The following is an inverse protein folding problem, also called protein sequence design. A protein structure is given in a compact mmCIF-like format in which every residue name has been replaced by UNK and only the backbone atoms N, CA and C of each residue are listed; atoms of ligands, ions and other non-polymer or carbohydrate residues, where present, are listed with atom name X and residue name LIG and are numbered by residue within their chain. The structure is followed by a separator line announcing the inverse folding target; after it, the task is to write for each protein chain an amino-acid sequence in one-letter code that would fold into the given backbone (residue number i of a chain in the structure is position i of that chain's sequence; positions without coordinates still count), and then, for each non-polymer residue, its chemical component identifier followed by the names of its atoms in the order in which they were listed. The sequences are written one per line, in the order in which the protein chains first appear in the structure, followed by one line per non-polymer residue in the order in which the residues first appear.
data_IF_532229401163
#
_entry.id   IF_532229401163
#
_cell.length_a   1.000
_cell.length_b   1.000
_cell.length_c   1.000
_cell.angle_alpha   90.00
_cell.angle_beta   90.00
_cell.angle_gamma   90.00
#
_symmetry.space_group_name_H-M   'P 1'
#
loop_
_entity.id
_entity.type
_entity.pdbx_description
1 polymer ?
#
# COMPACT_ATOMS: atom_id res chain seq x y z
N UNK A 1 -7.96 -1.10 7.54
CA UNK A 1 -7.21 -2.43 8.39
C UNK A 1 -6.11 -3.04 7.97
N UNK A 2 -5.45 -1.74 7.42
CA UNK A 2 -4.08 -2.18 6.28
C UNK A 2 -2.40 -1.53 7.37
N UNK A 3 -3.03 -1.11 8.52
CA UNK A 3 -2.15 -0.99 9.20
C UNK A 3 -0.50 -1.60 9.57
N UNK A 4 -0.58 -3.04 9.81
CA UNK A 4 -0.01 -3.65 9.58
C UNK A 4 1.62 -4.46 9.25
N UNK A 5 0.54 -4.22 7.49
CA UNK A 5 1.17 -4.89 6.38
C UNK A 5 2.05 -3.41 5.35
N UNK A 6 1.84 -2.21 5.80
CA UNK A 6 2.59 -1.20 4.39
C UNK A 6 4.11 -1.30 4.77
N UNK A 7 4.60 -1.41 5.90
CA UNK A 7 5.77 -1.52 6.13
C UNK A 7 6.65 -2.62 6.40
N UNK A 8 6.65 -3.75 6.14
CA UNK A 8 7.09 -5.09 6.27
C UNK A 8 7.17 -5.87 4.68
N UNK A 9 6.26 -5.08 4.20
CA UNK A 9 6.16 -5.43 2.63
C UNK A 9 6.90 -5.14 1.01
N UNK A 10 8.02 -4.56 1.53
CA UNK A 10 9.30 -4.93 1.00
C UNK A 10 10.27 -5.79 0.19
N UNK A 11 10.27 -6.91 0.82
CA UNK A 11 10.82 -8.22 0.90
C UNK A 11 10.06 -9.33 1.18
N UNK A 12 8.95 -9.39 1.45
CA UNK A 12 8.47 -10.69 1.62
C UNK A 12 7.24 -11.94 0.21
N UNK A 13 8.42 -12.57 -0.38
CA UNK A 13 8.29 -13.02 -2.07
C UNK A 13 7.41 -13.70 -1.80
N UNK A 14 6.50 -13.83 -2.90
CA UNK A 14 5.62 -15.20 -3.85
C UNK A 14 5.48 -16.29 -3.02
N UNK A 15 4.44 -16.86 -3.80
CA UNK A 15 3.31 -18.22 -3.54
C UNK A 15 2.16 -18.09 -2.95
N UNK A 16 1.58 -18.71 -2.95
CA UNK A 16 0.37 -19.31 -4.07
C UNK A 16 -0.53 -18.92 -4.54
N UNK A 17 -1.29 -18.78 -5.65
CA UNK A 17 -1.95 -19.90 -6.68
C UNK A 17 -3.48 -19.80 -6.61
N UNK A 18 -4.21 -18.90 -7.38
CA UNK A 18 -5.35 -19.19 -8.08
C UNK A 18 -6.16 -20.46 -7.67
N UNK A 19 -7.70 -20.63 -7.23
CA UNK A 19 -8.84 -20.81 -8.52
C UNK A 19 -9.87 -20.38 -7.83
N UNK A 20 -10.58 -20.23 -9.04
CA UNK A 20 -12.64 -20.08 -9.27
C UNK A 20 -13.54 -19.80 -8.50
N UNK A 21 -14.54 -19.39 -9.08
CA UNK A 21 -15.79 -19.86 -9.13
C UNK A 21 -16.71 -19.26 -8.75
N UNK A 22 -17.40 -18.46 -9.77
CA UNK A 22 -19.30 -17.88 -9.42
C UNK A 22 -19.88 -19.35 -9.54
N UNK A 23 -21.35 -19.34 -9.09
CA UNK A 23 -22.34 -18.69 -9.95
C UNK A 23 -23.75 -18.23 -8.75
N UNK A 24 -24.45 -17.16 -9.46
CA UNK A 24 -25.76 -16.62 -9.40
C UNK A 24 -26.73 -17.11 -7.90
N UNK A 25 -27.66 -15.99 -7.52
CA UNK A 25 -28.97 -16.27 -7.33
C UNK A 25 -30.27 -15.08 -7.65
N UNK A 26 -30.70 -15.44 -8.20
CA UNK A 26 -32.05 -14.21 -8.69
C UNK A 26 -32.74 -13.94 -7.29
N UNK A 27 -33.27 -12.99 -6.71
CA UNK A 27 -34.68 -12.98 -5.52
C UNK A 27 -35.44 -11.75 -5.72
N UNK A 28 -36.00 -11.13 -6.88
CA UNK A 28 -36.76 -9.95 -6.26
C UNK A 28 -37.84 -10.29 -5.18
N UNK A 29 -37.61 -9.18 -4.27
CA UNK A 29 -38.74 -9.03 -3.59
C UNK A 29 -39.26 -7.51 -3.65
N UNK A 30 -40.58 -7.31 -3.89
CA UNK A 30 -40.91 -6.08 -3.67
C UNK A 30 -41.91 -6.26 -2.49
N UNK A 31 -41.87 -4.49 -2.01
CA UNK A 31 -42.59 -4.13 -1.22
C UNK A 31 -43.40 -2.90 -1.31
N UNK A 32 -44.67 -2.32 -1.00
CA UNK A 32 -45.78 -1.00 -1.29
C UNK A 32 -45.54 -0.25 -0.93
N UNK A 33 -45.83 0.80 -2.35
CA UNK A 33 -45.80 2.24 -2.01
C UNK A 33 -46.99 2.62 -0.72
N UNK A 34 -46.24 3.54 0.18
CA UNK A 34 -47.01 4.40 0.93
C UNK A 34 -47.21 5.95 0.46
N UNK A 35 -48.24 6.55 0.26
CA UNK A 35 -48.19 7.97 -0.36
C UNK A 35 -47.79 8.88 0.82
N UNK A 36 -47.01 9.97 0.37
CA UNK A 36 -47.26 11.30 1.17
C UNK A 36 -46.64 12.14 0.24
N UNK A 37 -46.76 13.29 0.07
CA UNK A 37 -45.85 14.15 -0.58
C UNK A 37 -44.61 14.81 -0.34
N UNK A 38 -43.85 14.20 -1.15
CA UNK A 38 -42.53 14.97 -1.00
C UNK A 38 -42.24 15.61 -1.79
N UNK A 39 -41.62 16.84 -0.96
CA UNK A 39 -40.94 18.26 -2.01
C UNK A 39 -39.75 17.99 -3.14
N UNK A 40 -39.88 17.79 -3.98
CA UNK A 40 -38.75 17.77 -5.16
C UNK A 40 -39.07 18.48 -6.24
N UNK A 41 -38.55 19.15 -6.72
CA UNK A 41 -38.71 19.60 -8.48
C UNK A 41 -38.92 18.70 -9.19
N UNK A 42 -39.33 18.90 -10.21
CA UNK A 42 -39.50 17.86 -11.51
C UNK A 42 -38.19 17.41 -12.04
N UNK A 43 -38.53 16.11 -12.08
CA UNK A 43 -37.22 14.98 -12.49
C UNK A 43 -37.54 15.21 -13.80
N UNK A 44 -36.50 15.87 -14.52
CA UNK A 44 -35.95 15.70 -15.92
C UNK A 44 -36.32 14.70 -16.49
N UNK A 45 -36.37 14.60 -18.04
CA UNK A 45 -37.02 13.57 -18.72
C UNK A 45 -35.95 12.37 -18.88
N UNK A 46 -36.69 11.29 -18.37
CA UNK A 46 -35.54 10.24 -18.51
C UNK A 46 -35.76 9.86 -19.88
N UNK A 47 -34.69 9.78 -20.89
CA UNK A 47 -34.90 9.55 -22.48
C UNK A 47 -34.65 7.91 -22.20
N UNK A 48 -35.68 7.31 -22.28
CA UNK A 48 -35.87 5.88 -22.49
C UNK A 48 -34.28 5.58 -23.44
N UNK A 49 -33.36 5.17 -22.87
CA UNK A 49 -32.01 4.77 -23.48
C UNK A 49 -32.73 3.06 -24.00
N UNK A 50 -32.99 3.16 -25.31
CA UNK A 50 -33.35 2.03 -26.34
C UNK A 50 -32.18 1.31 -26.82
N UNK A 51 -31.31 1.21 -25.82
CA UNK A 51 -30.09 0.32 -26.68
C UNK A 51 -29.31 0.70 -27.51
N UNK A 52 -28.40 0.74 -27.19
CA UNK A 52 -27.39 1.05 -28.35
C UNK A 52 -27.76 0.25 -29.26
N UNK A 53 -27.98 0.71 -31.08
CA UNK A 53 -28.37 -0.35 -31.92
C UNK A 53 -26.83 -1.25 -32.12
N UNK A 54 -27.09 -2.79 -32.43
CA UNK A 54 -26.23 -3.72 -32.71
C UNK A 54 -25.38 -2.90 -33.39
N UNK A 55 -24.57 -2.45 -33.47
CA UNK A 55 -23.08 -2.30 -34.34
C UNK A 55 -22.42 -3.29 -34.75
N UNK A 56 -22.04 -3.41 -35.71
CA UNK A 56 -21.50 -5.03 -36.13
C UNK A 56 -20.70 -5.09 -35.17
N UNK A 57 -21.03 -6.73 -34.70
CA UNK A 57 -19.55 -7.16 -33.29
C UNK A 57 -18.55 -6.82 -34.09
N UNK A 58 -17.71 -6.02 -33.78
CA UNK A 58 -16.44 -5.90 -33.37
C UNK A 58 -16.14 -7.28 -33.16
N UNK A 59 -15.96 -7.92 -34.04
CA UNK A 59 -15.05 -9.28 -33.38
C UNK A 59 -14.19 -8.62 -32.74
N UNK A 60 -14.25 -9.07 -31.59
CA UNK A 60 -13.17 -9.11 -30.76
C UNK A 60 -11.25 -8.83 -31.54
N UNK A 61 -11.41 -8.15 -31.67
CA UNK A 61 -9.86 -7.84 -32.82
C UNK A 61 -8.98 -9.13 -31.61
N UNK A 62 -8.34 -9.80 -32.29
CA UNK A 62 -7.98 -10.89 -31.39
C UNK A 62 -6.98 -10.15 -30.54
N UNK A 63 -6.92 -10.37 -29.21
CA UNK A 63 -5.86 -9.70 -28.38
C UNK A 63 -5.60 -11.24 -28.37
N UNK A 64 -4.30 -11.64 -29.39
CA UNK A 64 -3.19 -12.24 -29.60
C UNK A 64 -2.57 -12.13 -27.97
N UNK A 65 -3.09 -13.26 -27.16
CA UNK A 65 -2.53 -13.49 -25.96
C UNK A 65 -1.75 -14.45 -26.40
N UNK A 66 -0.39 -13.37 -26.57
CA UNK A 66 1.28 -13.84 -26.72
C UNK A 66 1.11 -15.21 -26.01
N UNK A 67 1.50 -16.17 -26.17
CA UNK A 67 1.63 -17.02 -25.71
C UNK A 67 2.81 -16.77 -24.13
N UNK A 68 2.37 -16.89 -23.06
CA UNK A 68 3.58 -16.26 -21.76
C UNK A 68 5.00 -17.18 -22.29
N UNK A 69 5.38 -18.00 -23.29
CA UNK A 69 6.62 -17.85 -24.07
C UNK A 69 6.76 -16.82 -25.24
N UNK A 70 5.95 -16.18 -25.64
CA UNK A 70 5.91 -15.25 -26.81
C UNK A 70 6.49 -14.03 -26.59
N UNK A 71 5.87 -13.66 -25.19
CA UNK A 71 6.33 -12.55 -24.51
C UNK A 71 7.96 -12.97 -23.63
N UNK A 72 8.23 -13.90 -23.24
CA UNK A 72 9.13 -14.11 -22.49
C UNK A 72 10.16 -14.03 -23.52
N UNK A 73 10.74 -14.75 -24.86
CA UNK A 73 11.25 -14.59 -25.99
C UNK A 73 11.35 -12.97 -26.35
N UNK A 74 10.32 -11.91 -26.41
CA UNK A 74 9.94 -10.90 -26.74
C UNK A 74 10.85 -9.93 -25.70
N UNK A 75 10.82 -10.25 -24.49
CA UNK A 75 11.32 -9.73 -23.48
C UNK A 75 12.98 -9.81 -22.81
N UNK A 76 13.26 -11.29 -23.88
CA UNK A 76 14.96 -11.54 -24.00
C UNK A 76 15.29 -11.11 -25.35
N UNK A 77 14.27 -10.55 -26.41
CA UNK A 77 15.11 -9.85 -27.36
C UNK A 77 15.06 -8.41 -26.54
N UNK A 78 15.04 -7.93 -26.19
CA UNK A 78 14.42 -6.62 -25.57
C UNK A 78 15.77 -6.63 -24.57
N UNK A 79 16.10 -7.93 -23.51
CA UNK A 79 16.75 -7.43 -22.77
C UNK A 79 18.70 -7.39 -23.84
N UNK A 80 18.62 -8.23 -24.69
CA UNK A 80 19.94 -8.13 -26.02
C UNK A 80 20.09 -6.83 -26.14
N UNK A 81 18.73 -5.82 -26.58
CA UNK A 81 19.18 -4.49 -27.61
C UNK A 81 18.96 -3.22 -26.33
N UNK A 82 18.43 -3.88 -25.06
CA UNK A 82 19.15 -3.07 -23.88
C UNK A 82 20.50 -3.22 -22.77
N UNK A 83 21.40 -4.28 -23.50
CA UNK A 83 22.77 -4.50 -23.11
C UNK A 83 23.29 -3.91 -23.89
N UNK A 84 22.78 -3.94 -25.50
CA UNK A 84 23.59 -2.99 -26.51
C UNK A 84 23.16 -1.68 -26.16
N UNK A 85 22.57 -0.95 -25.87
CA UNK A 85 22.74 0.28 -25.52
C UNK A 85 22.64 0.86 -24.58
N UNK A 86 23.20 -0.16 -23.67
CA UNK A 86 23.48 0.33 -22.41
C UNK A 86 25.23 0.27 -22.71
N UNK A 87 25.57 -0.81 -23.22
CA UNK A 87 27.38 -0.96 -23.55
C UNK A 87 27.89 0.48 -24.74
N UNK A 88 26.84 0.99 -25.47
CA UNK A 88 27.07 2.23 -26.46
C UNK A 88 26.84 3.53 -25.53
N UNK A 89 26.35 3.92 -24.22
CA UNK A 89 26.21 4.70 -23.49
C UNK A 89 24.99 5.41 -23.62
N UNK A 90 23.59 4.89 -24.36
CA UNK A 90 22.80 5.14 -24.95
C UNK A 90 21.52 5.28 -24.19
N UNK A 91 21.85 6.64 -22.71
CA UNK A 91 21.09 6.44 -21.46
C UNK A 91 19.75 6.67 -21.68
N UNK A 92 18.32 7.42 -22.65
CA UNK A 92 17.48 7.38 -23.28
C UNK A 92 16.93 5.91 -23.27
N UNK A 93 17.40 5.50 -24.71
CA UNK A 93 17.30 4.33 -25.60
C UNK A 93 17.23 2.93 -24.41
N UNK A 94 18.15 2.85 -23.58
CA UNK A 94 18.45 1.90 -22.91
C UNK A 94 17.59 1.83 -21.89
N UNK A 95 17.22 2.95 -20.95
CA UNK A 95 15.98 3.44 -20.41
C UNK A 95 14.85 2.40 -20.58
N UNK A 96 14.46 3.01 -21.65
CA UNK A 96 13.05 2.97 -22.50
C UNK A 96 13.14 1.16 -23.08
N UNK A 97 13.83 0.77 -23.32
CA UNK A 97 13.78 -0.60 -23.60
C UNK A 97 13.84 -1.46 -22.63
N UNK A 98 14.47 -1.20 -21.34
CA UNK A 98 14.39 -2.13 -20.19
C UNK A 98 13.25 -1.96 -19.50
N UNK A 99 12.83 -0.80 -19.51
CA UNK A 99 11.30 -0.60 -18.88
C UNK A 99 10.46 -1.28 -19.49
N UNK A 100 10.59 -1.47 -20.81
CA UNK A 100 9.42 -2.63 -21.94
C UNK A 100 9.67 -4.21 -21.67
N UNK A 101 10.88 -4.08 -21.59
CA UNK A 101 11.66 -5.59 -20.92
C UNK A 101 10.89 -6.32 -19.45
N UNK A 102 10.83 -4.97 -18.53
CA UNK A 102 10.25 -5.35 -17.65
C UNK A 102 9.01 -5.28 -17.61
N UNK A 103 8.16 -4.60 -18.33
CA UNK A 103 6.62 -4.49 -18.42
C UNK A 103 6.23 -6.19 -19.07
N UNK A 104 7.08 -6.94 -19.79
CA UNK A 104 6.97 -8.13 -20.26
C UNK A 104 6.95 -8.66 -18.89
N UNK A 105 8.08 -9.30 -18.75
CA UNK A 105 8.75 -10.33 -17.29
C UNK A 105 9.17 -9.53 -16.46
N UNK A 106 8.65 -9.11 -15.27
CA UNK A 106 8.51 -8.03 -14.23
C UNK A 106 9.40 -8.75 -13.12
N UNK A 107 9.45 -10.21 -13.26
CA UNK A 107 10.06 -10.95 -12.02
C UNK A 107 11.84 -11.83 -12.63
N UNK A 108 11.53 -11.35 -13.94
CA UNK A 108 13.26 -12.19 -14.81
C UNK A 108 14.48 -11.85 -13.67
N UNK A 109 14.78 -12.18 -13.23
CA UNK A 109 16.47 -11.96 -13.08
C UNK A 109 17.12 -11.55 -13.23
N UNK A 110 17.76 -12.17 -15.14
CA UNK A 110 18.43 -11.11 -15.35
C UNK A 110 17.87 -9.73 -16.26
N UNK A 111 16.89 -9.12 -16.49
CA UNK A 111 15.93 -8.60 -16.98
C UNK A 111 16.66 -7.10 -15.88
N UNK A 112 16.02 -7.72 -14.43
CA UNK A 112 15.99 -7.24 -12.96
C UNK A 112 17.95 -6.49 -12.70
N UNK A 113 18.91 -7.62 -12.82
CA UNK A 113 20.42 -7.23 -13.28
C UNK A 113 20.57 -6.25 -14.04
N UNK A 114 20.20 -6.57 -15.37
CA UNK A 114 20.64 -5.56 -16.50
C UNK A 114 20.07 -4.07 -15.87
N UNK A 115 18.90 -3.99 -15.63
CA UNK A 115 18.36 -2.81 -14.87
C UNK A 115 19.44 -2.00 -13.80
N UNK A 116 19.42 -2.92 -12.63
CA UNK A 116 20.60 -2.30 -12.19
C UNK A 116 22.06 -2.10 -12.43
N UNK A 117 21.92 -2.59 -13.19
CA UNK A 117 23.51 -2.32 -14.24
C UNK A 117 23.69 -1.19 -14.52
N UNK A 118 21.84 -0.38 -15.41
CA UNK A 118 22.09 0.71 -15.73
C UNK A 118 21.81 2.07 -14.84
N UNK A 119 21.12 1.53 -13.71
CA UNK A 119 21.20 2.26 -12.37
C UNK A 119 22.45 2.83 -11.24
N UNK A 120 23.71 1.72 -12.15
CA UNK A 120 24.70 1.86 -11.45
C UNK A 120 25.52 2.72 -12.11
N UNK A 121 25.94 1.91 -13.73
CA UNK A 121 26.49 2.90 -14.34
C UNK A 121 26.26 3.86 -14.78
N UNK A 122 25.42 3.71 -15.52
CA UNK A 122 24.61 5.29 -16.33
C UNK A 122 24.43 6.63 -15.44
N UNK A 123 23.59 6.32 -14.17
CA UNK A 123 22.44 7.21 -13.43
C UNK A 123 23.20 7.30 -12.09
N UNK A 124 24.60 6.27 -11.98
CA UNK A 124 25.43 6.37 -10.63
C UNK A 124 24.17 6.40 -9.02
N UNK A 125 23.23 5.74 -9.82
CA UNK A 125 22.51 5.18 -8.29
C UNK A 125 22.73 3.82 -7.78
N UNK A 126 23.36 3.69 -7.15
CA UNK A 126 23.32 2.61 -6.35
C UNK A 126 22.62 1.83 -5.50
N UNK A 127 21.79 2.88 -4.66
CA UNK A 127 20.55 2.28 -4.01
C UNK A 127 20.00 2.11 -5.02
N UNK A 128 19.23 1.98 -5.91
CA UNK A 128 18.51 1.64 -6.77
C UNK A 128 18.84 0.10 -7.68
N UNK A 129 20.07 0.62 -7.78
CA UNK A 129 20.83 -0.55 -8.31
C UNK A 129 20.97 -1.85 -7.68
N UNK A 130 21.17 -1.69 -6.30
CA UNK A 130 21.26 -2.75 -4.73
C UNK A 130 20.05 -3.08 -4.83
N UNK A 131 19.33 -2.32 -4.62
CA UNK A 131 17.49 -2.94 -4.72
C UNK A 131 17.20 -3.90 -6.17
N UNK A 132 17.54 -3.46 -7.53
CA UNK A 132 17.67 -4.33 -8.64
C UNK A 132 18.44 -5.74 -8.26
N UNK A 133 19.53 -5.77 -7.92
CA UNK A 133 20.10 -6.88 -7.54
C UNK A 133 19.11 -7.49 -6.26
N UNK A 134 18.58 -7.42 -5.11
CA UNK A 134 18.46 -8.13 -4.35
C UNK A 134 16.97 -8.56 -4.85
N UNK A 135 16.02 -7.69 -5.96
CA UNK A 135 15.01 -8.22 -6.30
C UNK A 135 15.42 -9.33 -7.22
N UNK A 136 16.73 -9.13 -7.99
CA UNK A 136 16.89 -10.47 -9.01
C UNK A 136 17.15 -11.63 -8.08
N UNK A 137 17.95 -11.89 -6.99
CA UNK A 137 18.11 -12.78 -6.06
C UNK A 137 17.13 -13.08 -5.33
N UNK A 138 15.75 -12.40 -5.21
CA UNK A 138 14.83 -12.55 -4.79
C UNK A 138 13.72 -13.02 -5.39
N UNK A 139 14.25 -13.33 -7.12
CA UNK A 139 13.92 -14.69 -8.08
C UNK A 139 14.54 -15.84 -7.82
N UNK A 140 16.06 -15.51 -7.73
CA UNK A 140 17.28 -16.76 -8.02
C UNK A 140 18.12 -16.46 -7.40
N UNK A 141 17.85 -17.70 -6.30
CA UNK A 141 19.06 -17.05 -4.68
C UNK A 141 20.41 -17.30 -5.77
N UNK A 142 20.54 -18.25 -6.60
CA UNK A 142 21.67 -18.90 -7.28
C UNK A 142 22.29 -17.99 -8.75
N UNK A 143 21.85 -16.76 -8.86
CA UNK A 143 22.29 -15.88 -10.29
C UNK A 143 23.13 -15.45 -9.71
N UNK A 144 24.54 -15.73 -10.61
CA UNK A 144 25.83 -15.48 -10.47
C UNK A 144 25.99 -13.90 -10.16
N UNK A 145 25.96 -13.28 -11.08
CA UNK A 145 25.77 -12.07 -11.56
C UNK A 145 25.46 -10.91 -10.46
N UNK A 146 24.10 -11.04 -10.51
CA UNK A 146 23.63 -10.43 -9.36
C UNK A 146 24.52 -10.77 -7.97
N UNK A 147 24.81 -11.77 -7.45
CA UNK A 147 25.79 -11.88 -6.04
C UNK A 147 27.14 -11.07 -6.29
N UNK A 148 27.60 -11.55 -7.51
CA UNK A 148 28.58 -10.82 -7.64
C UNK A 148 28.49 -8.86 -7.52
N UNK A 149 27.74 -8.21 -7.98
CA UNK A 149 27.56 -7.08 -7.92
C UNK A 149 26.88 -6.64 -6.68
N UNK A 150 25.33 -7.41 -6.32
CA UNK A 150 25.11 -7.37 -4.89
C UNK A 150 26.25 -6.91 -3.49
N UNK A 151 27.16 -7.72 -3.97
CA UNK A 151 28.31 -8.31 -2.40
C UNK A 151 29.69 -6.98 -2.96
N UNK A 152 28.77 -5.96 -4.07
CA UNK A 152 29.82 -4.54 -4.37
C UNK A 152 29.06 -3.78 -3.46
N UNK A 153 27.82 -4.01 -4.19
CA UNK A 153 26.75 -1.92 -3.48
C UNK A 153 26.58 -2.36 -2.14
N UNK A 154 26.37 -3.91 -1.81
CA UNK A 154 25.50 -3.75 -0.07
C UNK A 154 26.53 -3.28 0.84
N UNK A 155 28.04 -2.93 0.88
CA UNK A 155 28.43 -2.18 2.11
C UNK A 155 28.52 -0.63 1.46
N UNK A 156 28.48 -0.19 0.35
CA UNK A 156 28.20 0.95 0.51
C UNK A 156 26.34 0.98 0.77
N UNK A 157 25.30 0.92 0.39
CA UNK A 157 23.92 1.01 0.59
C UNK A 157 24.19 1.15 2.11
N UNK A 158 24.54 0.12 2.82
CA UNK A 158 24.49 0.05 3.96
C UNK A 158 25.02 1.37 4.63
N UNK A 159 26.92 2.19 4.25
CA UNK A 159 27.04 3.05 4.77
C UNK A 159 26.32 4.22 4.57
N UNK A 160 25.50 4.63 3.01
CA UNK A 160 24.46 5.14 2.76
C UNK A 160 23.43 5.69 3.75
N UNK A 161 23.00 4.06 4.14
CA UNK A 161 21.88 4.08 4.93
C UNK A 161 22.02 4.52 6.76
N UNK A 162 23.47 4.08 7.11
CA UNK A 162 24.19 4.48 8.19
C UNK A 162 23.92 5.89 8.73
N UNK A 163 25.01 7.06 7.18
CA UNK A 163 24.78 8.32 7.16
C UNK A 163 23.42 8.84 7.63
N UNK A 164 22.22 8.13 6.38
CA UNK A 164 21.05 9.14 6.52
C UNK A 164 20.27 8.66 8.27
N UNK A 165 20.36 7.39 8.32
CA UNK A 165 19.99 6.94 9.93
C UNK A 165 20.36 8.52 10.95
N UNK A 166 21.85 8.42 10.67
CA UNK A 166 22.63 9.64 11.50
C UNK A 166 22.10 11.26 11.08
N UNK A 167 21.95 11.12 10.14
CA UNK A 167 21.25 12.54 10.00
C UNK A 167 19.94 12.88 10.34
N UNK A 168 18.82 12.07 10.45
CA UNK A 168 17.56 11.77 11.44
C UNK A 168 17.85 12.01 12.52
N UNK A 169 18.57 10.94 12.98
CA UNK A 169 19.17 10.75 14.65
C UNK A 169 19.69 12.90 15.09
N UNK A 170 19.99 12.86 14.11
CA UNK A 170 20.27 14.14 14.60
C UNK A 170 19.39 15.27 14.63
N UNK A 171 18.47 15.32 13.90
CA UNK A 171 17.52 16.48 13.56
C UNK A 171 16.59 16.21 14.86
N UNK A 172 16.65 14.28 15.00
CA UNK A 172 15.55 13.97 16.71
C UNK A 172 15.81 14.66 17.77
N UNK A 173 17.46 14.41 17.99
CA UNK A 173 18.05 15.02 19.00
C UNK A 173 17.89 16.59 19.45
N UNK A 174 18.03 17.37 17.76
CA UNK A 174 18.08 18.66 18.03
C UNK A 174 16.43 19.02 18.18
N UNK A 175 15.22 18.47 17.64
CA UNK A 175 13.63 18.63 17.85
C UNK A 175 13.45 18.48 19.20
N UNK A 176 14.09 17.67 19.82
CA UNK A 176 14.14 16.76 21.58
C UNK A 176 14.34 18.33 22.19
N UNK A 177 15.19 19.19 22.16
CA UNK A 177 16.01 20.52 22.74
C UNK A 177 14.84 21.58 22.64
N UNK A 178 14.10 21.54 21.86
CA UNK A 178 13.65 22.73 21.53
C UNK A 178 12.36 23.03 23.06
N UNK A 179 12.31 24.45 23.29
CA UNK A 179 11.52 25.05 24.09
C UNK A 179 10.16 24.52 23.68
N UNK A 180 9.56 24.27 24.97
CA UNK A 180 8.12 23.85 24.80
C UNK A 180 6.93 25.30 24.65
N UNK A 181 7.49 25.92 23.81
CA UNK A 181 6.64 27.64 23.49
C UNK A 181 5.66 27.03 22.94
N UNK A 182 4.19 28.05 23.29
CA UNK A 182 3.10 27.95 22.31
C UNK A 182 2.82 28.23 20.47
N UNK A 183 4.14 28.69 20.13
CA UNK A 183 4.21 27.92 18.91
C UNK A 183 4.29 26.64 18.62
N UNK A 184 5.29 25.93 19.46
CA UNK A 184 5.57 24.22 19.31
C UNK A 184 4.29 23.76 19.65
N UNK A 185 3.36 23.99 20.64
CA UNK A 185 2.23 23.21 20.99
C UNK A 185 1.04 23.10 19.86
N UNK A 186 1.21 24.59 19.44
CA UNK A 186 0.08 24.57 18.12
C UNK A 186 0.50 23.76 17.00
N UNK A 187 2.24 23.89 16.67
CA UNK A 187 2.46 23.05 15.83
C UNK A 187 2.25 21.31 15.79
N UNK A 188 2.71 21.10 17.25
CA UNK A 188 2.53 19.37 17.52
C UNK A 188 0.36 19.50 17.03
N UNK A 189 -0.52 20.30 17.82
CA UNK A 189 -1.83 19.76 17.74
C UNK A 189 -2.33 20.01 16.20
N UNK A 190 -1.27 20.71 15.54
CA UNK A 190 -1.84 20.31 13.92
C UNK A 190 -1.28 19.43 13.35
N UNK A 191 0.21 18.52 13.57
CA UNK A 191 0.78 17.75 13.50
C UNK A 191 -0.46 16.54 13.93
N UNK A 192 -0.90 16.56 14.54
CA UNK A 192 -2.06 15.50 15.60
C UNK A 192 -3.21 15.62 14.62
N UNK A 193 -4.05 16.39 14.20
CA UNK A 193 -4.90 16.27 12.78
C UNK A 193 -4.02 15.49 12.03
N UNK A 194 -3.07 16.56 11.05
CA UNK A 194 -2.66 16.00 10.02
C UNK A 194 -2.58 14.31 10.21
N UNK A 195 -1.94 13.68 10.72
CA UNK A 195 -1.59 12.15 11.08
C UNK A 195 -3.10 11.24 11.11
N UNK A 196 -3.77 12.26 11.76
CA UNK A 196 -5.47 11.45 11.89
C UNK A 196 -6.31 11.13 9.93
N UNK A 197 -6.15 12.53 9.79
CA UNK A 197 -6.51 13.15 8.46
C UNK A 197 -5.91 11.94 7.67
N UNK A 198 -4.26 12.01 7.42
CA UNK A 198 -3.25 11.01 6.40
C UNK A 198 -4.03 9.71 6.54
N UNK A 199 -3.65 8.87 7.74
CA UNK A 199 -3.51 8.30 8.06
C UNK A 199 -5.09 7.29 7.67
N UNK A 200 -6.28 8.06 7.66
CA UNK A 200 -7.56 7.59 7.27
C UNK A 200 -7.54 7.47 5.84
N UNK A 201 -7.22 8.67 5.41
CA UNK A 201 -7.47 8.80 3.58
C UNK A 201 -6.28 7.85 2.91
N UNK A 202 -5.87 7.33 3.21
CA UNK A 202 -4.70 6.13 2.47
C UNK A 202 -5.60 5.01 2.50
N UNK A 203 -6.63 4.86 3.71
CA UNK A 203 -7.64 3.71 3.84
C UNK A 203 -8.59 3.85 2.89
N UNK A 204 -8.82 5.30 2.26
CA UNK A 204 -9.86 5.69 1.37
C UNK A 204 -11.10 6.23 2.25
N UNK A 205 -10.63 6.52 3.16
CA UNK A 205 -12.02 7.71 3.82
C UNK A 205 -11.94 9.12 2.93
N UNK A 206 -12.96 10.07 2.70
CA UNK A 206 -12.86 10.59 1.82
C UNK A 206 -13.48 12.52 2.72
N UNK A 207 -13.28 12.58 4.14
CA UNK A 207 -13.07 13.63 4.71
C UNK A 207 -12.15 14.66 4.60
N UNK A 208 -12.48 15.88 3.96
CA UNK A 208 -11.19 16.83 4.01
C UNK A 208 -10.61 17.28 5.27
N UNK A 209 -9.29 17.67 5.21
CA UNK A 209 -8.49 17.98 6.51
C UNK A 209 -9.34 19.17 7.10
N UNK A 210 -10.29 19.56 7.02
CA UNK A 210 -10.62 20.80 7.86
C UNK A 210 -12.01 19.74 8.38
N UNK A 211 -12.86 19.29 7.89
CA UNK A 211 -13.87 18.42 8.32
C UNK A 211 -13.33 17.46 9.27
N UNK A 212 -12.45 16.54 8.90
CA UNK A 212 -11.37 16.23 10.32
C UNK A 212 -11.09 16.72 11.21
N UNK A 213 -10.96 17.71 11.61
CA UNK A 213 -10.47 18.90 12.32
C UNK A 213 -11.71 19.26 12.90
N UNK A 214 -13.12 19.82 12.61
CA UNK A 214 -14.06 20.03 12.93
C UNK A 214 -14.55 18.94 13.68
N UNK A 215 -14.95 17.90 12.94
CA UNK A 215 -15.17 16.55 13.90
C UNK A 215 -14.36 16.56 15.10
N UNK A 216 -13.46 16.61 15.30
CA UNK A 216 -12.41 16.56 16.47
C UNK A 216 -12.21 17.25 17.54
N UNK A 217 -12.68 18.66 17.20
CA UNK A 217 -12.42 19.56 18.09
C UNK A 217 -13.89 20.23 18.67
N UNK A 218 -15.05 20.28 17.52
CA UNK A 218 -16.28 20.56 17.62
C UNK A 218 -17.72 19.62 18.30
N UNK A 219 -16.72 17.97 17.82
CA UNK A 219 -17.81 16.97 18.26
C UNK A 219 -18.95 17.04 16.93
N UNK A 220 -19.01 17.93 15.99
CA UNK A 220 -19.80 18.23 15.50
C UNK A 220 -19.54 17.10 13.84
N UNK A 221 -21.11 16.10 13.60
CA UNK A 221 -21.09 15.87 12.07
C UNK A 221 -20.86 16.56 11.20
N UNK A 222 -20.58 16.01 9.83
CA UNK A 222 -20.49 16.97 8.63
C UNK A 222 -21.58 15.89 7.83
N UNK A 223 -22.31 16.90 7.27
CA UNK A 223 -23.60 16.53 6.46
C UNK A 223 -22.93 15.85 5.07
N UNK A 224 -23.43 15.06 4.29
CA UNK A 224 -23.64 14.66 3.14
C UNK A 224 -22.05 13.74 3.21
N UNK A 225 -21.92 13.31 4.78
CA UNK A 225 -20.82 11.69 4.88
C UNK A 225 -20.72 10.54 5.24
N UNK A 226 -20.08 10.08 5.17
CA UNK A 226 -20.28 8.49 5.92
C UNK A 226 -20.36 8.54 7.35
N UNK A 227 -21.52 8.22 7.99
CA UNK A 227 -21.52 7.78 9.65
C UNK A 227 -19.82 6.62 9.75
N UNK A 228 -19.95 6.28 9.23
CA UNK A 228 -18.65 5.21 8.98
C UNK A 228 -17.05 6.01 9.15
N UNK A 229 -16.52 6.98 8.06
CA UNK A 229 -16.13 7.83 7.61
C UNK A 229 -15.71 9.13 9.12
N UNK A 230 -17.11 9.10 9.90
CA UNK A 230 -16.63 9.63 11.18
C UNK A 230 -16.03 8.75 12.27
N UNK A 231 -16.83 7.60 12.40
CA UNK A 231 -16.70 6.78 13.37
C UNK A 231 -14.29 6.28 13.33
N UNK A 232 -14.14 5.87 12.12
CA UNK A 232 -13.36 6.07 11.59
C UNK A 232 -11.98 7.11 12.12
N UNK A 233 -12.48 8.21 12.19
CA UNK A 233 -11.45 9.57 12.38
C UNK A 233 -11.56 9.48 14.17
N UNK A 234 -12.65 9.34 14.76
CA UNK A 234 -13.32 9.43 16.33
C UNK A 234 -12.47 8.29 16.51
N UNK A 235 -12.43 6.79 15.96
CA UNK A 235 -11.59 5.60 16.64
C UNK A 235 -9.77 5.63 16.39
N UNK A 236 -9.86 6.60 15.83
CA UNK A 236 -8.30 6.94 15.36
C UNK A 236 -7.83 7.94 16.19
N UNK A 237 -8.49 8.74 16.66
CA UNK A 237 -7.96 9.92 17.51
C UNK A 237 -8.18 9.15 19.15
N UNK A 238 -9.52 8.47 19.58
CA UNK A 238 -9.33 7.65 20.61
C UNK A 238 -8.10 6.89 20.93
N UNK A 239 -7.40 6.40 19.47
CA UNK A 239 -6.26 5.26 19.74
C UNK A 239 -4.90 5.90 20.16
N UNK A 240 -5.11 7.42 19.06
CA UNK A 240 -3.59 8.33 19.32
C UNK A 240 -3.59 8.88 20.63
N UNK A 241 -4.84 8.57 21.63
CA UNK A 241 -5.23 9.57 22.83
C UNK A 241 -4.42 8.48 23.76
N UNK A 242 -5.03 7.35 23.65
CA UNK A 242 -4.55 5.91 24.63
C UNK A 242 -3.13 5.77 24.60
N UNK A 243 -2.41 5.34 22.95
CA UNK A 243 -1.15 5.70 22.90
C UNK A 243 -0.17 6.97 23.36
N UNK A 244 -0.65 7.90 23.58
CA UNK A 244 -0.03 9.30 24.10
C UNK A 244 -0.27 8.73 26.03
N UNK A 245 -1.04 9.05 26.48
CA UNK A 245 -1.14 8.49 27.63
C UNK A 245 -1.07 7.29 28.63
N UNK A 246 -1.14 6.11 27.52
CA UNK A 246 -0.81 5.15 28.42
C UNK A 246 0.25 3.74 28.30
N UNK A 247 0.78 4.17 26.98
CA UNK A 247 1.89 3.54 26.23
C UNK A 247 3.45 4.23 25.77
N UNK A 248 3.34 5.47 25.89
CA UNK A 248 4.81 6.50 25.91
C UNK A 248 5.52 6.08 27.07
N UNK A 249 5.28 5.63 28.26
CA UNK A 249 5.64 5.58 29.54
C UNK A 249 5.94 3.70 29.69
N UNK A 250 6.14 3.05 29.03
CA UNK A 250 6.32 2.11 29.32
C UNK A 250 6.99 1.39 28.61
N UNK A 251 8.05 0.31 29.13
CA UNK A 251 9.14 -0.15 28.94
C UNK A 251 9.20 -1.12 27.68
N UNK A 252 8.13 -2.01 27.86
CA UNK A 252 7.57 -3.29 26.70
C UNK A 252 6.48 -3.28 26.49
N UNK A 253 6.01 -3.64 25.11
CA UNK A 253 5.06 -3.45 24.37
C UNK A 253 4.52 -4.72 23.87
N UNK A 254 3.13 -5.15 25.26
CA UNK A 254 2.53 -6.37 24.93
C UNK A 254 1.55 -6.72 23.51
N UNK A 255 1.26 -7.98 23.77
CA UNK A 255 0.25 -8.19 22.68
C UNK A 255 -1.05 -7.81 23.11
N UNK A 256 -1.58 -7.18 24.20
CA UNK A 256 -2.81 -6.89 24.89
C UNK A 256 -2.62 -5.22 24.62
N UNK A 257 -1.70 -4.72 24.82
CA UNK A 257 -1.19 -3.14 24.26
C UNK A 257 -1.66 -3.06 22.77
N UNK A 258 -1.32 -4.14 22.20
CA UNK A 258 -1.55 -4.03 20.22
C UNK A 258 -3.32 -4.05 20.19
N UNK A 259 -4.00 -5.20 20.45
CA UNK A 259 -5.21 -5.24 21.01
C UNK A 259 -6.02 -4.64 21.16
N UNK A 260 -5.66 -3.68 22.27
CA UNK A 260 -6.00 -2.63 23.22
C UNK A 260 -6.33 -0.99 21.96
N UNK A 261 -4.92 -0.83 20.89
CA UNK A 261 -5.01 -0.21 20.24
C UNK A 261 -5.93 -0.35 19.68
N UNK A 262 -5.50 -1.44 18.51
CA UNK A 262 -6.73 -2.13 17.57
C UNK A 262 -8.32 -1.85 18.01
N UNK A 263 -8.43 -1.99 19.18
CA UNK A 263 -9.85 -2.16 20.16
C UNK A 263 -10.77 -0.58 19.66
N UNK A 264 -9.81 0.56 19.84
CA UNK A 264 -10.34 1.96 19.60
C UNK A 264 -9.96 2.16 18.31
N UNK A 265 -9.18 1.84 17.22
CA UNK A 265 -9.32 1.82 15.88
C UNK A 265 -10.04 1.83 15.30
N UNK A 266 -10.77 0.06 15.63
CA UNK A 266 -12.17 -0.10 15.00
C UNK A 266 -13.62 0.12 15.89
N UNK A 267 -13.27 0.20 17.47
CA UNK A 267 -14.68 0.35 18.24
C UNK A 267 -15.87 1.05 17.78
N UNK A 268 -15.43 2.17 17.15
CA UNK A 268 -16.92 2.73 16.99
C UNK A 268 -17.17 2.71 15.41
N UNK A 269 -16.36 2.07 14.38
CA UNK A 269 -16.42 1.46 12.94
C UNK A 269 -17.20 0.26 13.02
N UNK A 270 -16.67 -1.15 14.01
CA UNK A 270 -16.98 -2.26 13.91
C UNK A 270 -17.08 -2.87 15.37
N UNK A 271 -17.28 -2.34 16.14
CA UNK A 271 -17.10 -3.01 17.44
C UNK A 271 -16.99 -4.43 18.07
N UNK A 272 -17.80 -5.25 17.11
CA UNK A 272 -17.71 -6.68 16.70
C UNK A 272 -16.43 -6.99 16.69
N UNK A 273 -15.20 -7.08 15.79
CA UNK A 273 -14.57 -7.39 15.16
C UNK A 273 -13.38 -6.34 16.09
N UNK A 274 -13.84 -5.45 17.00
CA UNK A 274 -12.35 -4.47 17.38
C UNK A 274 -11.72 -4.79 18.27
N UNK A 275 -10.35 -5.25 18.47
CA UNK A 275 -9.43 -5.69 19.85
C UNK A 275 -9.59 -7.62 19.58
N UNK A 276 -10.09 -7.67 18.18
CA UNK A 276 -9.65 -9.69 17.84
C UNK A 276 -9.05 -9.86 16.60
N UNK A 277 -8.51 -10.93 17.06
CA UNK A 277 -7.81 -11.54 15.80
C UNK A 277 -8.65 -11.93 15.26
N UNK A 278 -8.34 -11.93 13.51
CA UNK A 278 -9.54 -12.66 12.37
C UNK A 278 -9.44 -14.20 12.74
N UNK A 279 -10.48 -14.93 12.27
CA UNK A 279 -11.15 -15.84 12.67
C UNK A 279 -11.15 -16.60 11.19
N UNK A 280 -11.39 -15.43 10.03
CA UNK A 280 -11.51 -15.75 8.82
C UNK A 280 -10.16 -15.47 8.08
N UNK A 281 -9.64 -16.35 6.58
CA UNK A 281 -8.61 -15.74 6.06
C UNK A 281 -9.23 -14.61 5.15
N UNK A 282 -8.14 -13.46 4.45
CA UNK A 282 -8.27 -12.60 4.31
C UNK A 282 -7.00 -12.39 2.55
N UNK A 283 -7.37 -11.71 1.64
CA UNK A 283 -6.28 -11.28 0.82
C UNK A 283 -6.10 -10.07 0.62
N UNK A 284 -5.08 -9.55 0.71
CA UNK A 284 -4.49 -8.31 0.57
C UNK A 284 -3.81 -8.18 -0.94
N UNK A 285 -4.71 -7.05 -2.10
CA UNK A 285 -3.76 -7.24 -3.59
C UNK A 285 -3.34 -8.65 -3.57
N UNK A 286 -2.53 -8.79 -4.07
CA UNK A 286 -1.22 -10.28 -4.50
C UNK A 286 -0.88 -10.89 -2.84
N UNK A 287 -0.83 -10.06 -1.94
CA UNK A 287 -0.73 -11.12 -0.99
C UNK A 287 -1.63 -12.14 -0.12
N UNK A 288 -0.94 -13.17 0.28
CA UNK A 288 -1.96 -13.68 1.07
C UNK A 288 -1.31 -13.70 1.80
N UNK A 289 -2.29 -13.33 3.60
CA UNK A 289 -1.53 -13.41 4.87
C UNK A 289 -1.69 -14.80 5.23
N UNK A 290 -0.92 -15.22 6.57
CA UNK A 290 -0.71 -16.54 7.50
C UNK A 290 -2.35 -16.95 7.76
N UNK A 291 -2.99 -18.20 7.96
CA UNK A 291 -4.07 -18.90 8.41
C UNK A 291 -4.62 -17.97 9.62
N UNK A 292 -5.42 -17.95 9.69
CA UNK A 292 -5.94 -17.19 10.89
C UNK A 292 -5.31 -17.95 12.39
N UNK A 293 -5.10 -19.14 12.17
CA UNK A 293 -4.99 -20.09 12.54
C UNK A 293 -3.49 -20.38 13.63
N UNK A 294 -2.72 -19.28 12.57
CA UNK A 294 -0.97 -19.37 13.11
C UNK A 294 -1.18 -17.75 13.19
N UNK A 295 -2.05 -16.91 13.16
CA UNK A 295 -1.95 -15.06 13.39
C UNK A 295 -1.48 -15.03 14.77
N UNK A 296 -1.85 -15.34 16.10
CA UNK A 296 -1.67 -15.51 17.11
C UNK A 296 -0.39 -15.77 17.53
N UNK A 297 0.01 -16.91 17.06
CA UNK A 297 1.94 -17.23 17.29
C UNK A 297 2.62 -16.36 16.53
N UNK A 298 2.04 -15.58 15.27
CA UNK A 298 2.92 -14.81 14.64
C UNK A 298 3.02 -13.50 15.62
N UNK A 299 1.50 -12.97 16.11
CA UNK A 299 1.97 -11.63 16.93
C UNK A 299 2.44 -11.80 18.10
N UNK A 300 2.44 -13.03 18.78
CA UNK A 300 3.61 -13.17 19.94
C UNK A 300 4.90 -13.03 19.55
N UNK A 301 5.35 -13.99 18.29
CA UNK A 301 6.76 -13.82 18.10
C UNK A 301 7.12 -12.04 17.72
N UNK A 302 5.83 -11.31 17.10
CA UNK A 302 6.47 -10.36 16.48
C UNK A 302 6.65 -8.84 18.20
N UNK A 303 5.87 -9.63 18.99
CA UNK A 303 6.07 -9.28 20.14
C UNK A 303 7.79 -9.35 21.31
N UNK A 304 8.00 -10.33 21.15
CA UNK A 304 9.06 -11.11 21.75
C UNK A 304 10.66 -10.82 20.86
N UNK A 305 10.58 -10.70 19.91
CA UNK A 305 11.67 -10.42 19.11
C UNK A 305 12.26 -8.77 19.10
#
# INVERSE_FOLDING_TARGET
MLWLLTLTNYYGRCLLRMQCGSPNYHGEVSLPATRGPTYFPEIFPVETWMGAQPGPLITNRHFEELSDHAREQEALAALSAAQSSRRQGNRRKARSIIEHALALAPNHPDILTEYGLYHEVLENNVLEADLCYAKALAFDPHHSEALVRRKRTLPLVSAMDAKLLGRIQKKRDEFARLPHTSSLKRAMRESYFLHIYHTVAIEGNTLSLGQTRSILETGMAVAGKSIQEHNEVIGMDAALRFLNHSLLHMNEITLDDILEMHRRVLGNANPVDAGRIRTTQVFVGHFTPVAPEYVKGQLDDLVDG
#
